data_IF_551965073514
#
_entry.id   IF_551965073514
#
_cell.length_a   1.000
_cell.length_b   1.000
_cell.length_c   1.000
_cell.angle_alpha   90.00
_cell.angle_beta   90.00
_cell.angle_gamma   90.00
#
_symmetry.space_group_name_H-M   'P 1'
#
loop_
_entity.id
_entity.type
_entity.pdbx_description
1 polymer ?
#
# COMPACT_ATOMS: atom_id res chain seq x y z
N UNK A 1 7.69 20.55 -6.52
CA UNK A 1 6.48 19.30 -6.33
C UNK A 1 6.69 18.36 -6.31
N UNK A 2 6.57 17.68 -5.47
CA UNK A 2 6.89 15.98 -5.21
C UNK A 2 6.12 14.87 -5.76
N UNK A 3 5.05 15.06 -6.62
CA UNK A 3 4.25 14.11 -7.50
C UNK A 3 4.01 14.93 -8.70
N UNK A 4 4.46 13.49 -10.03
CA UNK A 4 4.78 13.46 -11.39
C UNK A 4 3.60 12.70 -11.22
N UNK A 5 2.44 12.72 -12.84
CA UNK A 5 1.86 12.20 -13.26
C UNK A 5 2.47 11.05 -13.92
N UNK A 6 2.73 10.06 -14.26
CA UNK A 6 3.62 8.87 -14.98
C UNK A 6 3.00 8.95 -16.10
N UNK A 7 1.51 9.28 -16.82
CA UNK A 7 1.81 9.56 -18.25
C UNK A 7 0.40 10.17 -18.06
N UNK A 8 0.23 10.86 -19.35
CA UNK A 8 -1.22 11.91 -19.59
C UNK A 8 -2.66 11.03 -19.79
N UNK A 9 -2.82 11.36 -18.60
CA UNK A 9 -4.86 10.46 -18.78
C UNK A 9 -5.01 10.66 -20.37
N UNK A 10 -5.26 9.15 -20.76
CA UNK A 10 -6.42 9.52 -21.94
C UNK A 10 -7.95 8.84 -21.45
N UNK A 11 -7.89 8.62 -19.71
CA UNK A 11 -9.22 8.01 -19.18
C UNK A 11 -9.01 8.54 -18.08
N UNK A 12 -10.14 8.04 -17.35
CA UNK A 12 -10.43 8.42 -15.60
C UNK A 12 -9.80 8.35 -14.91
N UNK A 13 -8.88 7.31 -15.32
CA UNK A 13 -7.63 7.15 -14.28
C UNK A 13 -6.16 7.99 -14.25
N UNK A 14 -5.74 8.43 -13.32
CA UNK A 14 -4.96 8.73 -12.79
C UNK A 14 -3.50 8.30 -12.45
N UNK A 15 -2.08 7.48 -12.76
CA UNK A 15 -0.88 7.13 -12.08
C UNK A 15 -0.31 8.09 -11.60
N UNK A 16 -0.05 8.50 -10.17
CA UNK A 16 1.07 9.44 -9.85
C UNK A 16 1.90 8.82 -9.16
N UNK A 17 3.17 8.84 -9.44
CA UNK A 17 4.39 8.80 -8.45
C UNK A 17 4.90 9.64 -7.80
N UNK A 18 5.71 9.44 -6.61
CA UNK A 18 6.73 10.54 -5.67
C UNK A 18 8.32 10.34 -6.40
N UNK A 19 7.91 11.85 -5.97
CA UNK A 19 10.27 11.93 -5.79
C UNK A 19 10.80 10.74 -4.86
N UNK A 20 12.41 11.00 -4.57
CA UNK A 20 12.71 10.35 -3.20
C UNK A 20 12.81 10.62 -2.12
N UNK A 21 11.55 11.89 -2.25
CA UNK A 21 12.18 12.35 -1.03
C UNK A 21 10.62 12.37 -0.10
N UNK A 22 9.55 11.32 -0.49
CA UNK A 22 8.40 10.65 0.06
C UNK A 22 8.48 9.48 -0.32
N UNK A 23 7.78 8.80 -0.43
CA UNK A 23 6.72 7.74 -0.81
C UNK A 23 5.28 7.40 -1.18
N UNK A 24 4.57 7.02 -1.62
CA UNK A 24 3.07 6.89 -2.05
C UNK A 24 2.45 6.27 -1.00
N UNK A 25 3.18 5.17 -0.31
CA UNK A 25 2.16 4.43 0.52
C UNK A 25 2.05 5.07 2.03
N UNK A 26 3.07 6.60 2.13
CA UNK A 26 2.71 7.27 3.19
C UNK A 26 1.68 8.29 3.10
N UNK A 27 2.14 8.57 1.96
CA UNK A 27 0.85 9.66 0.90
C UNK A 27 -0.80 8.99 1.37
N UNK A 28 -0.41 7.86 1.01
CA UNK A 28 -2.00 6.75 1.25
C UNK A 28 -2.81 6.83 2.73
N UNK A 29 -1.57 6.48 3.40
CA UNK A 29 -1.95 6.77 4.96
C UNK A 29 -2.21 8.12 5.01
N UNK A 30 -1.70 9.09 5.21
CA UNK A 30 -1.70 10.32 5.18
C UNK A 30 -3.23 10.52 4.63
N UNK A 31 -3.89 10.61 3.70
CA UNK A 31 -5.31 10.45 3.04
C UNK A 31 -6.12 10.22 3.96
N UNK A 32 -6.07 8.31 4.11
CA UNK A 32 -6.82 8.36 4.89
C UNK A 32 -6.95 8.62 6.05
N UNK A 33 -6.24 9.16 6.51
CA UNK A 33 -6.33 10.04 8.04
C UNK A 33 -7.17 11.45 7.93
N UNK A 34 -7.14 11.80 6.69
CA UNK A 34 -8.04 12.64 6.31
C UNK A 34 -9.26 12.65 5.87
N UNK A 35 -9.33 11.44 5.51
CA UNK A 35 -11.23 10.36 5.00
C UNK A 35 -10.97 10.47 3.78
N UNK A 36 -10.00 10.37 3.20
CA UNK A 36 -9.81 9.95 1.65
C UNK A 36 -9.00 8.86 1.00
N UNK A 37 -9.70 7.42 1.01
CA UNK A 37 -9.19 6.58 0.15
C UNK A 37 -8.35 6.49 -0.92
N UNK A 38 -7.63 6.24 -1.00
CA UNK A 38 -6.31 6.16 -2.20
C UNK A 38 -5.61 4.78 -2.17
N UNK A 39 -5.40 3.57 -3.36
CA UNK A 39 -5.23 2.93 -3.24
C UNK A 39 -3.86 2.75 -3.72
N UNK A 40 -2.74 2.84 -3.23
CA UNK A 40 -1.29 2.87 -4.15
C UNK A 40 -1.22 1.37 -4.36
N UNK A 41 -0.73 1.32 -5.85
CA UNK A 41 -0.03 0.24 -6.31
C UNK A 41 1.51 0.08 -5.74
N UNK A 42 1.84 -1.34 -6.02
CA UNK A 42 3.55 -1.83 -5.83
C UNK A 42 3.94 -2.08 -6.86
N UNK A 43 5.37 -1.87 -7.18
CA UNK A 43 6.36 -1.81 -7.63
C UNK A 43 5.71 -2.95 -8.95
N UNK A 44 6.46 -2.45 -10.26
CA UNK A 44 5.65 -3.32 -11.09
C UNK A 44 6.97 -3.28 -12.33
N UNK A 45 7.76 -4.65 -13.09
CA UNK A 45 8.90 -4.46 -13.71
C UNK A 45 9.96 -3.41 -13.00
N UNK A 46 9.82 -2.36 -14.01
CA UNK A 46 10.77 -0.93 -14.06
C UNK A 46 10.08 0.40 -13.70
N UNK A 47 8.77 0.17 -13.16
CA UNK A 47 7.67 1.18 -12.60
C UNK A 47 7.87 1.08 -11.20
N UNK A 48 7.87 2.20 -10.64
CA UNK A 48 7.77 3.01 -9.32
C UNK A 48 6.70 2.41 -8.85
N UNK A 49 6.49 2.66 -7.58
CA UNK A 49 4.97 2.31 -7.19
C UNK A 49 4.13 3.13 -7.27
N UNK A 50 2.84 3.24 -7.09
CA UNK A 50 2.36 4.67 -7.81
C UNK A 50 1.03 4.76 -7.13
N UNK A 51 0.25 5.72 -6.92
CA UNK A 51 -1.45 6.03 -6.27
C UNK A 51 -2.01 5.98 -7.36
N UNK A 52 -3.48 5.06 -7.56
CA UNK A 52 -4.03 5.15 -8.63
C UNK A 52 -5.32 5.98 -8.32
N UNK A 53 -5.41 7.45 -8.94
CA UNK A 53 -6.72 7.91 -9.08
C UNK A 53 -7.82 8.02 -9.91
N UNK A 54 -8.81 7.53 -9.33
CA UNK A 54 -10.03 6.95 -10.45
C UNK A 54 -11.25 8.69 -10.40
N UNK A 55 -11.08 9.07 -11.24
CA UNK A 55 -12.17 10.32 -11.38
C UNK A 55 -13.71 9.97 -12.21
N UNK A 56 -14.30 10.71 -11.60
CA UNK A 56 -15.78 10.49 -11.98
C UNK A 56 -16.65 11.42 -11.80
N UNK A 57 -18.28 11.32 -12.55
CA UNK A 57 -18.83 12.61 -11.82
C UNK A 57 -19.42 12.60 -10.25
N UNK A 58 -19.29 11.08 -9.60
CA UNK A 58 -19.84 11.25 -8.01
C UNK A 58 -18.21 11.75 -7.15
N UNK A 59 -16.87 11.67 -8.03
CA UNK A 59 -15.75 12.86 -7.22
C UNK A 59 -15.86 13.80 -7.17
N UNK A 60 -16.20 14.47 -8.73
CA UNK A 60 -16.34 16.00 -8.71
C UNK A 60 -16.36 16.63 -7.93
N UNK A 61 -17.63 16.92 -7.38
CA UNK A 61 -17.61 17.87 -5.96
C UNK A 61 -17.37 18.05 -4.82
N UNK A 62 -15.80 17.28 -4.38
CA UNK A 62 -15.05 16.63 -3.67
C UNK A 62 -13.29 17.11 -4.19
N UNK A 63 -13.57 17.75 -5.67
CA UNK A 63 -12.20 17.70 -6.28
C UNK A 63 -11.32 18.88 -5.30
N UNK A 64 -11.81 19.57 -5.08
CA UNK A 64 -11.11 21.19 -4.02
C UNK A 64 -10.55 20.38 -2.72
N UNK A 65 -11.33 19.73 -2.07
CA UNK A 65 -11.21 19.06 -0.80
C UNK A 65 -10.29 18.11 -0.79
N UNK A 66 -10.23 17.48 -1.95
CA UNK A 66 -9.75 16.35 -2.09
C UNK A 66 -7.67 16.96 -2.63
N UNK A 67 -7.88 17.93 -3.27
CA UNK A 67 -6.28 18.21 -3.89
C UNK A 67 -6.02 19.19 -2.25
N UNK A 68 -6.50 19.66 -1.25
CA UNK A 68 -6.16 20.46 -0.19
C UNK A 68 -5.47 19.60 0.52
N UNK A 69 -6.08 17.94 0.94
CA UNK A 69 -5.93 17.00 1.95
C UNK A 69 -4.53 16.58 1.18
N UNK A 70 -4.83 16.23 -0.52
CA UNK A 70 -3.65 15.74 -0.95
C UNK A 70 -1.96 16.34 -0.88
N UNK A 71 -2.66 17.94 -0.70
CA UNK A 71 -1.33 18.95 -0.56
C UNK A 71 -0.86 18.66 0.73
N UNK A 72 -1.84 18.15 1.81
CA UNK A 72 -1.24 17.64 3.39
C UNK A 72 -0.56 16.89 3.48
N UNK A 73 -1.05 15.87 2.51
CA UNK A 73 -0.56 14.42 3.00
C UNK A 73 1.14 14.02 2.51
N UNK A 74 1.03 14.57 1.03
CA UNK A 74 2.40 14.72 0.63
C UNK A 74 3.27 15.90 1.69
N UNK A 75 2.98 16.81 2.62
CA UNK A 75 4.11 17.69 3.18
C UNK A 75 4.01 17.04 4.17
N UNK A 76 3.08 16.16 5.03
CA UNK A 76 3.34 15.22 5.86
C UNK A 76 4.10 14.17 5.51
N UNK A 77 4.15 13.12 4.35
CA UNK A 77 4.83 12.35 3.73
C UNK A 77 6.60 12.62 3.56
N UNK A 78 6.45 13.87 3.42
CA UNK A 78 7.99 14.96 3.24
C UNK A 78 8.64 14.49 4.14
N UNK A 79 7.99 15.46 5.32
CA UNK A 79 8.39 15.45 6.70
C UNK A 79 8.67 14.50 7.69
N UNK A 80 8.25 13.02 7.30
CA UNK A 80 8.51 11.84 7.89
C UNK A 80 9.85 11.22 7.17
N UNK A 81 10.54 11.47 5.93
CA UNK A 81 10.92 10.64 4.59
C UNK A 81 10.32 9.46 4.52
N UNK A 82 10.69 9.22 3.33
CA UNK A 82 10.42 7.47 2.75
C UNK A 82 10.70 6.42 3.93
N UNK A 83 9.21 5.79 3.64
CA UNK A 83 9.24 4.81 4.57
C UNK A 83 10.64 3.47 3.70
N UNK A 84 11.24 2.82 4.97
CA UNK A 84 12.41 2.23 4.95
C UNK A 84 11.95 0.55 5.20
N UNK A 85 12.29 0.24 4.52
CA UNK A 85 12.26 -1.26 4.89
C UNK A 85 13.47 -2.09 5.95
N UNK A 86 13.38 -2.59 7.28
CA UNK A 86 14.54 -3.31 7.43
C UNK A 86 15.25 -4.34 7.00
N UNK A 87 16.88 -4.40 6.30
CA UNK A 87 17.42 -5.25 5.46
C UNK A 87 17.67 -6.53 6.03
N UNK A 88 17.08 -7.05 7.04
CA UNK A 88 17.09 -8.30 7.82
C UNK A 88 15.85 -8.82 7.45
N UNK A 89 14.34 -8.15 7.69
CA UNK A 89 13.22 -8.45 7.28
C UNK A 89 13.36 -8.56 5.58
N UNK A 90 13.58 -7.52 5.22
CA UNK A 90 13.32 -7.96 3.34
C UNK A 90 14.62 -9.07 3.15
N UNK A 91 15.56 -9.58 3.65
CA UNK A 91 16.16 -11.14 3.18
C UNK A 91 15.09 -11.90 3.90
N UNK A 92 14.88 -11.94 5.19
CA UNK A 92 13.96 -13.08 5.71
C UNK A 92 12.58 -13.35 4.72
N UNK A 93 12.07 -12.35 4.10
CA UNK A 93 11.08 -12.27 3.08
C UNK A 93 11.59 -12.70 2.02
N UNK A 94 12.51 -12.58 1.60
CA UNK A 94 13.45 -12.61 0.36
C UNK A 94 13.53 -15.06 0.42
N UNK A 95 13.29 -15.26 1.20
CA UNK A 95 14.07 -16.70 1.79
C UNK A 95 12.91 -16.87 1.85
N UNK A 96 12.07 -16.74 2.16
CA UNK A 96 10.19 -17.46 2.13
C UNK A 96 10.12 -18.31 1.07
N UNK A 97 9.90 -19.85 0.87
CA UNK A 97 9.53 -20.30 -0.15
C UNK A 97 7.82 -20.03 -0.03
N UNK A 98 7.30 -19.56 -1.03
CA UNK A 98 5.50 -19.21 -0.92
C UNK A 98 4.93 -20.58 -1.30
N UNK A 99 5.72 -21.76 -1.68
CA UNK A 99 5.15 -23.23 -1.71
C UNK A 99 5.03 -23.69 -0.34
N UNK A 100 5.89 -23.11 0.61
CA UNK A 100 5.95 -24.17 2.05
C UNK A 100 4.93 -23.30 2.80
N UNK A 101 4.01 -22.15 2.55
CA UNK A 101 2.91 -21.18 3.25
C UNK A 101 2.44 -22.04 3.55
N UNK A 102 2.22 -22.91 4.77
CA UNK A 102 0.71 -22.95 5.12
C UNK A 102 -0.05 -21.95 5.76
N UNK A 103 -1.06 -23.05 6.41
CA UNK A 103 -1.94 -21.69 6.96
C UNK A 103 -1.35 -21.05 8.74
N UNK A 104 -0.81 -21.99 9.28
CA UNK A 104 -0.28 -21.78 10.51
C UNK A 104 1.06 -20.72 10.18
N UNK A 105 2.08 -21.33 9.08
CA UNK A 105 2.83 -20.14 8.80
C UNK A 105 2.13 -18.51 8.14
N UNK A 106 1.48 -18.54 7.54
CA UNK A 106 0.62 -17.70 6.95
C UNK A 106 0.12 -16.94 7.96
N UNK A 107 -0.82 -17.15 8.70
CA UNK A 107 -1.42 -16.61 10.34
C UNK A 107 0.17 -15.82 10.80
N UNK A 108 1.16 -16.59 11.75
CA UNK A 108 2.29 -16.03 12.08
C UNK A 108 2.80 -14.91 11.38
N UNK A 109 3.04 -14.32 10.09
CA UNK A 109 2.94 -13.41 9.32
C UNK A 109 2.12 -12.15 9.09
N UNK A 110 0.83 -12.67 9.21
CA UNK A 110 -0.33 -11.76 9.75
C UNK A 110 -0.27 -11.31 11.09
N UNK A 111 0.17 -11.74 12.11
CA UNK A 111 0.68 -11.32 13.77
C UNK A 111 1.95 -10.66 13.23
N UNK A 112 2.80 -10.50 13.00
CA UNK A 112 3.96 -9.98 12.74
C UNK A 112 4.11 -8.80 11.84
N UNK A 113 2.89 -8.57 11.14
CA UNK A 113 2.67 -7.64 10.58
C UNK A 113 1.77 -6.86 11.35
N UNK A 114 0.90 -7.18 12.51
CA UNK A 114 -0.15 -6.41 12.96
C UNK A 114 -1.37 -6.73 12.18
N UNK A 115 -1.73 -7.35 11.18
CA UNK A 115 -2.60 -7.69 10.36
C UNK A 115 -3.41 -8.47 11.28
N UNK A 116 -3.50 -9.47 12.38
CA UNK A 116 -4.35 -10.14 13.20
C UNK A 116 -4.44 -9.42 14.43
N UNK A 117 -5.61 -9.53 14.76
CA UNK A 117 -6.31 -9.40 16.14
C UNK A 117 -7.26 -10.56 16.93
N UNK A 118 -7.61 -9.90 17.80
CA UNK A 118 -8.34 -11.27 18.57
C UNK A 118 -9.68 -11.41 17.75
N UNK A 119 -10.04 -10.79 17.05
CA UNK A 119 -11.34 -11.00 16.94
C UNK A 119 -11.09 -11.30 14.58
N UNK A 120 -9.87 -11.42 14.53
CA UNK A 120 -10.01 -11.62 12.73
C UNK A 120 -8.66 -11.36 12.48
N UNK A 121 -8.89 -10.50 10.94
CA UNK A 121 -7.86 -9.84 10.43
C UNK A 121 -8.13 -8.41 10.70
N UNK A 122 -7.36 -8.00 11.30
CA UNK A 122 -7.19 -6.57 11.96
C UNK A 122 -6.50 -5.04 10.61
N UNK A 123 -6.93 -4.70 10.08
CA UNK A 123 -6.05 -3.56 9.15
C UNK A 123 -5.15 -2.34 10.20
N UNK A 124 -4.08 -2.41 10.14
CA UNK A 124 -3.49 -1.62 10.88
C UNK A 124 -4.03 -0.02 10.69
N UNK A 125 -3.52 0.94 11.36
CA UNK A 125 -3.83 2.28 10.96
C UNK A 125 -2.59 2.98 10.09
N UNK A 126 -1.66 2.07 10.59
CA UNK A 126 -0.55 2.56 9.05
C UNK A 126 -0.25 1.39 7.96
N UNK A 127 -0.45 1.39 6.81
CA UNK A 127 -0.29 0.74 5.95
C UNK A 127 1.24 0.65 5.30
N UNK A 128 1.79 1.98 4.98
CA UNK A 128 2.67 2.51 4.76
C UNK A 128 3.95 0.99 4.81
N UNK A 129 4.39 0.39 6.15
CA UNK A 129 5.20 -0.45 6.39
C UNK A 129 5.02 -1.81 5.47
N UNK A 130 3.64 -2.43 6.10
CA UNK A 130 3.09 -3.33 5.31
C UNK A 130 3.49 -3.29 3.70
N UNK A 131 3.11 -2.24 2.63
CA UNK A 131 3.15 -1.93 1.90
C UNK A 131 4.48 -1.79 1.16
N UNK A 132 5.28 -1.36 1.82
CA UNK A 132 6.57 -1.42 1.62
C UNK A 132 7.50 -2.79 1.38
N UNK A 133 6.98 -3.11 2.98
CA UNK A 133 7.93 -4.63 2.70
C UNK A 133 7.40 -5.33 1.68
N UNK A 134 5.65 -5.81 1.15
CA UNK A 134 5.08 -6.15 0.06
C UNK A 134 5.86 -5.92 -0.96
N UNK A 135 6.51 -4.60 -1.45
CA UNK A 135 6.76 -4.16 -2.54
C UNK A 135 8.59 -4.79 -2.81
N UNK A 136 9.07 -5.11 -1.79
CA UNK A 136 10.24 -5.31 -1.47
C UNK A 136 10.68 -6.60 -1.84
N UNK A 137 9.29 -7.33 -1.45
CA UNK A 137 9.56 -8.73 -1.52
C UNK A 137 9.37 -9.43 -3.34
N UNK A 138 9.92 -10.95 -3.20
CA UNK A 138 9.60 -11.39 -4.41
C UNK A 138 8.65 -11.44 -4.88
N UNK A 139 8.21 -11.64 -6.12
CA UNK A 139 6.71 -11.67 -6.95
C UNK A 139 6.02 -12.60 -6.52
N UNK A 140 6.76 -13.90 -6.69
CA UNK A 140 5.99 -15.28 -5.89
C UNK A 140 5.43 -15.32 -4.55
N UNK A 141 6.32 -14.69 -3.78
CA UNK A 141 6.17 -14.64 -2.48
C UNK A 141 4.74 -13.51 -2.52
N UNK A 142 4.94 -12.23 -2.73
CA UNK A 142 4.03 -11.68 -3.01
C UNK A 142 2.61 -11.53 -3.52
N UNK A 143 2.39 -12.32 -4.48
CA UNK A 143 1.62 -13.45 -4.94
C UNK A 143 1.06 -13.93 -3.84
N UNK A 144 1.64 -14.99 -3.46
CA UNK A 144 1.11 -15.70 -2.54
C UNK A 144 0.48 -15.29 -1.16
N UNK A 145 1.09 -14.35 -0.93
CA UNK A 145 0.83 -13.46 0.49
C UNK A 145 -0.60 -13.11 -0.04
N UNK A 146 -1.01 -12.19 -0.74
CA UNK A 146 -2.08 -11.78 -1.67
C UNK A 146 -3.46 -12.34 -1.71
N UNK A 147 -3.10 -13.72 -2.53
CA UNK A 147 -4.00 -14.99 -2.32
C UNK A 147 -4.47 -15.35 -1.26
N UNK A 148 -3.43 -15.47 0.02
CA UNK A 148 -4.16 -16.41 1.26
C UNK A 148 -4.88 -14.86 2.25
N UNK A 149 -4.55 -13.69 1.80
CA UNK A 149 -4.49 -12.61 2.50
C UNK A 149 -6.60 -12.62 1.86
N UNK A 150 -6.56 -12.33 0.55
CA UNK A 150 -7.91 -12.06 0.28
C UNK A 150 -9.25 -13.90 0.43
N UNK A 151 -8.03 -14.83 0.96
CA UNK A 151 -8.82 -16.11 1.08
C UNK A 151 -9.43 -15.84 2.54
N UNK A 152 -8.48 -15.62 3.33
CA UNK A 152 -9.21 -15.37 4.77
C UNK A 152 -10.09 -14.42 4.75
N UNK A 153 -10.57 -13.47 4.03
CA UNK A 153 -10.84 -11.94 3.79
C UNK A 153 -12.56 -12.41 3.45
N UNK A 154 -12.57 -13.93 2.55
CA UNK A 154 -13.83 -14.52 1.89
C UNK A 154 -14.16 -15.41 3.02
N UNK A 155 -13.51 -15.85 4.00
CA UNK A 155 -14.08 -16.75 4.92
C UNK A 155 -15.24 -16.79 5.80
N UNK A 156 -16.44 -17.36 5.79
CA UNK A 156 -17.56 -17.06 6.80
C UNK A 156 -16.92 -16.52 8.52
N UNK A 157 -17.71 -15.94 9.24
CA UNK A 157 -17.12 -16.04 10.72
C UNK A 157 -17.94 -16.88 11.14
N UNK A 158 -17.42 -17.92 11.71
CA UNK A 158 -18.63 -18.66 12.83
C UNK A 158 -19.40 -18.18 13.82
#
# INVERSE_FOLDING_TARGET
AHLRVVVEPDSTLIAVETDETCDVFTIADELRRRGWYVQPQLSYRDMSPTLHLTVSAATEPGVEEFVSALQEAVQAAVAAGPVSVDPGLAEAAAALDPATLDDDAFDGLLQLAGLAGEEGLAVPEAMAPVNALLDVAPAPLREALLIAFLDRLQRPTA
#
